data_IF_493081722591
#
_entry.id   IF_493081722591
#
_cell.length_a   1.000
_cell.length_b   1.000
_cell.length_c   1.000
_cell.angle_alpha   90.00
_cell.angle_beta   90.00
_cell.angle_gamma   90.00
#
_symmetry.space_group_name_H-M   'P 1'
#
loop_
_entity.id
_entity.type
_entity.pdbx_description
1 polymer ?
#
# COMPACT_ATOMS: atom_id res chain seq x y z
N UNK A 1 38.43 5.87 -86.39
CA UNK A 1 39.73 6.86 -86.66
C UNK A 1 39.80 7.72 -85.87
N UNK A 2 41.14 8.21 -85.74
CA UNK A 2 42.15 7.88 -84.58
C UNK A 2 42.01 8.71 -83.49
N UNK A 3 42.27 8.63 -82.57
CA UNK A 3 43.99 7.56 -82.36
C UNK A 3 44.55 8.53 -81.06
N UNK A 4 45.36 7.88 -80.39
CA UNK A 4 46.34 8.23 -79.06
C UNK A 4 46.11 9.48 -78.26
N UNK A 5 46.75 9.26 -77.22
CA UNK A 5 48.04 8.56 -76.27
C UNK A 5 48.08 8.63 -75.43
N UNK A 6 48.17 8.26 -74.28
CA UNK A 6 49.12 7.78 -73.18
C UNK A 6 50.62 8.50 -72.92
N UNK A 7 50.95 9.40 -71.68
CA UNK A 7 51.58 9.10 -70.64
C UNK A 7 51.22 9.54 -69.33
N UNK A 8 51.60 8.72 -68.42
CA UNK A 8 52.38 8.11 -67.11
C UNK A 8 52.94 9.59 -66.66
N UNK A 9 53.08 8.57 -65.19
CA UNK A 9 54.20 8.88 -63.55
C UNK A 9 53.58 9.95 -63.34
N UNK A 10 53.37 10.46 -61.67
CA UNK A 10 54.38 9.72 -61.01
C UNK A 10 53.28 9.36 -59.56
N UNK A 11 54.38 8.51 -58.86
CA UNK A 11 54.30 7.97 -57.37
C UNK A 11 54.78 9.59 -56.35
N UNK A 12 53.49 9.91 -55.33
CA UNK A 12 53.91 10.25 -54.17
C UNK A 12 53.28 9.43 -52.87
N UNK A 13 53.83 8.68 -51.99
CA UNK A 13 53.69 8.04 -51.11
C UNK A 13 53.24 8.89 -49.80
N UNK A 14 52.09 8.56 -49.06
CA UNK A 14 51.63 8.92 -48.41
C UNK A 14 50.50 8.23 -47.57
N UNK A 15 51.36 7.11 -46.18
CA UNK A 15 50.80 6.25 -45.44
C UNK A 15 49.96 7.08 -44.24
N UNK A 16 48.59 7.15 -44.14
CA UNK A 16 47.89 7.25 -43.19
C UNK A 16 47.22 6.54 -42.49
N UNK A 17 47.88 5.60 -41.75
CA UNK A 17 47.30 4.81 -40.34
C UNK A 17 45.64 5.35 -39.87
N UNK A 18 44.61 5.11 -40.91
CA UNK A 18 43.20 4.78 -40.36
C UNK A 18 43.27 3.69 -39.42
N UNK A 19 43.66 3.65 -37.32
CA UNK A 19 42.84 3.40 -36.93
C UNK A 19 41.60 2.68 -36.97
N UNK A 20 41.15 2.00 -38.06
CA UNK A 20 39.56 1.37 -37.20
C UNK A 20 39.96 0.42 -36.13
N UNK A 21 39.24 1.32 -35.09
CA UNK A 21 39.19 0.59 -34.23
C UNK A 21 37.56 -0.02 -34.68
N UNK A 22 37.75 -1.51 -34.52
CA UNK A 22 36.71 -2.23 -34.93
C UNK A 22 35.71 -2.62 -33.25
N UNK A 23 34.73 -1.68 -33.33
CA UNK A 23 34.00 -2.12 -32.21
C UNK A 23 33.40 -3.70 -32.60
N UNK A 24 34.03 -4.44 -31.91
CA UNK A 24 33.84 -6.18 -31.66
C UNK A 24 32.60 -5.90 -30.70
N UNK A 25 31.44 -5.78 -31.72
CA UNK A 25 30.08 -5.83 -30.69
C UNK A 25 29.88 -7.46 -30.55
N UNK A 26 30.51 -8.05 -29.67
CA UNK A 26 30.75 -9.22 -28.98
C UNK A 26 28.97 -9.50 -28.93
N UNK A 27 27.81 -10.05 -29.97
CA UNK A 27 26.74 -10.65 -30.24
C UNK A 27 27.00 -11.54 -28.83
N UNK A 28 25.85 -11.46 -28.03
CA UNK A 28 25.98 -12.27 -26.83
C UNK A 28 25.57 -13.71 -27.01
N UNK A 29 26.08 -14.84 -27.15
CA UNK A 29 25.94 -16.26 -27.03
C UNK A 29 24.27 -16.45 -27.09
N UNK A 30 23.73 -16.83 -27.89
CA UNK A 30 22.56 -17.34 -27.52
C UNK A 30 22.57 -18.36 -26.05
N UNK A 31 23.26 -19.15 -25.90
CA UNK A 31 23.48 -20.09 -25.26
C UNK A 31 23.78 -19.21 -23.61
N UNK A 32 24.31 -17.98 -23.72
CA UNK A 32 24.34 -17.63 -22.27
C UNK A 32 23.27 -16.85 -22.41
N UNK A 33 22.81 -16.05 -22.79
CA UNK A 33 21.13 -16.01 -22.73
C UNK A 33 20.15 -16.58 -21.78
N UNK A 34 19.77 -17.78 -22.69
CA UNK A 34 19.01 -18.97 -22.39
C UNK A 34 19.86 -19.44 -20.75
N UNK A 35 21.46 -19.39 -20.12
CA UNK A 35 21.56 -19.65 -19.24
C UNK A 35 21.16 -18.70 -18.25
N UNK A 36 21.25 -17.43 -18.00
CA UNK A 36 21.07 -15.98 -17.17
C UNK A 36 19.53 -16.10 -16.86
N UNK A 37 18.55 -16.51 -18.15
CA UNK A 37 17.27 -16.42 -18.13
C UNK A 37 16.92 -17.80 -17.03
N UNK A 38 17.37 -18.88 -17.15
CA UNK A 38 17.35 -20.30 -16.62
C UNK A 38 17.57 -20.23 -15.17
N UNK A 39 18.72 -19.67 -15.03
CA UNK A 39 19.57 -19.09 -13.33
C UNK A 39 18.01 -18.52 -12.81
N UNK A 40 17.99 -17.56 -13.38
CA UNK A 40 16.38 -16.55 -13.04
C UNK A 40 15.59 -17.30 -12.55
N UNK A 41 14.79 -17.83 -13.42
CA UNK A 41 13.84 -19.08 -12.85
C UNK A 41 14.11 -19.43 -11.79
N UNK A 42 15.14 -20.30 -11.57
CA UNK A 42 15.23 -21.12 -10.70
C UNK A 42 15.79 -20.51 -8.97
N UNK A 43 16.56 -19.01 -9.41
CA UNK A 43 15.99 -18.16 -7.98
C UNK A 43 14.82 -17.62 -7.57
N UNK A 44 13.95 -17.31 -8.70
CA UNK A 44 12.83 -16.75 -8.75
C UNK A 44 12.15 -17.97 -7.78
N UNK A 45 11.97 -19.20 -8.75
CA UNK A 45 11.26 -20.23 -7.80
C UNK A 45 11.40 -20.80 -6.29
N UNK A 46 13.24 -20.26 -6.30
CA UNK A 46 13.88 -20.05 -4.58
C UNK A 46 13.39 -19.58 -3.20
N UNK A 47 12.68 -18.42 -4.44
CA UNK A 47 12.02 -16.64 -3.26
C UNK A 47 13.56 -16.30 -3.22
N UNK A 48 14.37 -16.49 -3.98
CA UNK A 48 15.94 -15.70 -3.87
C UNK A 48 15.33 -13.70 -4.66
N UNK A 49 14.66 -13.70 -5.11
CA UNK A 49 14.44 -12.50 -5.42
C UNK A 49 15.59 -11.05 -5.86
N UNK A 50 15.90 -11.15 -5.29
CA UNK A 50 17.02 -10.25 -5.57
C UNK A 50 17.94 -10.83 -6.63
N UNK A 51 18.62 -12.05 -6.16
CA UNK A 51 19.27 -12.80 -7.59
C UNK A 51 18.60 -13.17 -8.95
N UNK A 52 17.44 -13.34 -8.48
CA UNK A 52 16.06 -13.29 -9.54
C UNK A 52 16.25 -12.58 -10.82
N UNK A 53 15.94 -10.99 -10.11
CA UNK A 53 16.13 -9.77 -10.66
C UNK A 53 17.11 -9.07 -11.62
N UNK A 54 18.53 -9.69 -10.79
CA UNK A 54 19.64 -9.14 -11.41
C UNK A 54 20.02 -10.46 -13.00
N UNK A 55 19.73 -11.75 -12.32
CA UNK A 55 19.51 -12.45 -13.52
C UNK A 55 18.46 -12.28 -14.95
N UNK A 56 17.76 -11.94 -14.48
CA UNK A 56 16.77 -11.49 -15.90
C UNK A 56 17.35 -10.30 -16.20
N UNK A 57 17.98 -9.22 -15.39
CA UNK A 57 18.11 -8.14 -16.05
C UNK A 57 19.52 -8.24 -17.20
N UNK A 58 20.32 -9.48 -16.68
CA UNK A 58 21.85 -9.93 -17.43
C UNK A 58 21.06 -10.50 -18.57
N UNK A 59 20.01 -11.08 -18.58
CA UNK A 59 19.45 -12.15 -19.64
C UNK A 59 19.38 -10.92 -20.87
N UNK A 60 18.22 -10.00 -20.16
CA UNK A 60 17.64 -8.96 -21.02
C UNK A 60 18.54 -7.92 -21.73
N UNK A 61 19.98 -7.37 -20.27
CA UNK A 61 21.25 -6.86 -21.66
C UNK A 61 21.81 -7.43 -22.68
N UNK A 62 21.80 -9.31 -22.66
CA UNK A 62 22.56 -10.06 -23.45
C UNK A 62 21.76 -10.11 -24.93
N UNK A 63 20.45 -9.89 -25.12
CA UNK A 63 20.15 -9.74 -25.31
C UNK A 63 18.23 -9.43 -25.70
N UNK A 64 18.35 -8.04 -26.02
CA UNK A 64 17.15 -6.88 -25.56
C UNK A 64 15.66 -7.48 -26.11
N UNK A 65 15.27 -8.27 -25.45
CA UNK A 65 13.67 -8.20 -25.77
C UNK A 65 13.42 -9.42 -26.68
N UNK A 66 14.68 -10.03 -26.51
CA UNK A 66 14.27 -11.85 -27.31
C UNK A 66 13.33 -12.82 -25.52
N UNK A 67 13.67 -12.41 -24.82
CA UNK A 67 12.58 -13.03 -23.48
C UNK A 67 11.64 -12.07 -22.74
N UNK A 68 10.80 -12.84 -22.07
CA UNK A 68 9.95 -12.06 -21.41
C UNK A 68 10.91 -11.82 -19.78
N UNK A 69 12.21 -11.56 -19.78
CA UNK A 69 12.97 -11.64 -18.81
C UNK A 69 12.63 -10.25 -17.82
N UNK A 70 12.37 -8.98 -18.24
CA UNK A 70 11.81 -8.02 -17.80
C UNK A 70 10.43 -8.02 -17.22
N UNK A 71 10.16 -8.58 -17.52
CA UNK A 71 8.70 -8.84 -16.91
C UNK A 71 8.84 -9.74 -15.77
N UNK A 72 9.87 -10.44 -15.49
CA UNK A 72 10.19 -11.89 -14.17
C UNK A 72 11.05 -10.82 -13.46
N UNK A 73 11.78 -9.99 -13.93
CA UNK A 73 12.31 -9.27 -13.27
C UNK A 73 11.87 -8.16 -12.46
N UNK A 74 10.64 -7.46 -13.12
CA UNK A 74 9.61 -6.56 -12.27
C UNK A 74 8.58 -7.55 -11.07
N UNK A 75 8.62 -8.84 -11.70
CA UNK A 75 7.91 -9.40 -10.67
C UNK A 75 9.03 -10.28 -9.53
N UNK A 76 9.86 -10.18 -9.53
CA UNK A 76 10.81 -10.77 -8.46
C UNK A 76 10.99 -9.16 -7.76
N UNK A 77 10.88 -8.19 -8.19
CA UNK A 77 10.86 -6.50 -7.73
C UNK A 77 9.58 -5.97 -6.82
N UNK A 78 8.44 -6.83 -7.40
CA UNK A 78 6.87 -6.56 -6.78
C UNK A 78 7.20 -7.41 -5.37
N UNK A 79 8.05 -9.01 -5.43
CA UNK A 79 7.95 -9.46 -4.24
C UNK A 79 9.07 -8.66 -3.35
N UNK A 80 10.06 -7.86 -3.33
CA UNK A 80 10.71 -7.08 -2.96
C UNK A 80 10.48 -5.87 -2.31
N UNK A 81 9.25 -5.01 -2.83
CA UNK A 81 8.58 -4.35 -2.79
C UNK A 81 9.42 -2.80 -3.00
N UNK A 82 9.91 -3.06 -4.15
CA UNK A 82 11.28 -2.25 -5.10
C UNK A 82 9.84 -1.68 -6.16
N UNK A 83 9.26 -0.95 -6.17
CA UNK A 83 8.36 -0.74 -7.13
C UNK A 83 8.82 0.05 -8.27
N UNK A 84 8.85 0.99 -7.29
CA UNK A 84 9.91 1.79 -8.64
C UNK A 84 11.23 1.21 -9.67
N UNK A 85 11.69 0.48 -9.49
CA UNK A 85 12.67 -0.51 -10.09
C UNK A 85 11.56 -1.61 -10.96
N UNK A 86 10.67 -2.41 -10.24
CA UNK A 86 9.74 -2.61 -11.11
C UNK A 86 9.11 -1.96 -12.55
N UNK A 87 8.82 -0.69 -12.02
CA UNK A 87 8.34 0.14 -13.19
C UNK A 87 9.24 0.74 -14.25
N UNK A 88 10.28 0.68 -13.96
CA UNK A 88 11.59 1.18 -14.92
C UNK A 88 11.79 -0.28 -15.74
N UNK A 89 11.90 -1.74 -15.54
CA UNK A 89 12.42 -2.18 -16.26
C UNK A 89 10.64 -2.70 -16.94
N UNK A 90 9.43 -2.65 -16.30
CA UNK A 90 8.07 -2.50 -17.18
C UNK A 90 8.21 -1.53 -18.26
N UNK A 91 8.74 -0.20 -18.02
CA UNK A 91 8.89 0.71 -19.46
C UNK A 91 9.41 0.24 -20.31
N UNK A 92 10.74 0.02 -19.97
CA UNK A 92 11.54 -0.69 -20.79
C UNK A 92 11.32 -1.44 -21.70
N UNK A 93 10.41 -2.37 -20.95
CA UNK A 93 10.10 -3.74 -21.67
C UNK A 93 8.58 -3.50 -22.84
N UNK A 94 7.92 -2.35 -22.05
CA UNK A 94 6.72 -1.74 -23.08
C UNK A 94 7.13 -1.04 -24.39
N UNK A 95 8.26 -0.11 -24.10
CA UNK A 95 9.01 0.63 -24.94
C UNK A 95 9.37 -0.35 -25.93
N UNK A 96 9.92 -1.75 -26.35
CA UNK A 96 10.06 -3.05 -27.47
C UNK A 96 8.63 -3.75 -27.42
N UNK A 97 7.83 -3.55 -26.44
CA UNK A 97 6.26 -4.38 -27.01
C UNK A 97 5.39 -3.87 -26.20
N UNK A 98 4.46 -2.83 -26.99
CA UNK A 98 3.63 -1.97 -26.56
C UNK A 98 2.29 -2.61 -26.15
N UNK A 99 2.31 -3.61 -26.80
CA UNK A 99 0.66 -4.82 -26.77
C UNK A 99 1.21 -5.81 -25.60
N UNK A 100 2.11 -5.87 -24.97
CA UNK A 100 1.74 -6.89 -23.94
C UNK A 100 0.94 -6.75 -22.78
N UNK A 101 -0.08 -7.20 -22.42
CA UNK A 101 -1.22 -7.40 -22.02
C UNK A 101 -0.97 -7.56 -19.87
N UNK A 102 -0.29 -8.62 -20.37
CA UNK A 102 0.97 -9.17 -18.78
C UNK A 102 1.70 -8.23 -18.36
N UNK A 103 2.65 -7.22 -19.48
CA UNK A 103 2.86 -6.22 -18.40
C UNK A 103 2.17 -5.02 -18.45
N UNK A 104 1.37 -4.48 -19.43
CA UNK A 104 0.59 -3.27 -18.76
C UNK A 104 -0.03 -3.55 -17.57
N UNK A 105 -0.89 -5.25 -17.36
CA UNK A 105 -1.58 -5.33 -15.87
C UNK A 105 -0.46 -5.12 -15.23
N UNK A 106 0.93 -5.77 -15.14
CA UNK A 106 1.97 -5.67 -14.11
C UNK A 106 2.22 -4.11 -13.87
N UNK A 107 2.42 -3.66 -14.93
CA UNK A 107 2.62 -2.12 -14.83
C UNK A 107 1.66 -1.36 -13.65
N UNK A 108 0.46 -1.72 -14.53
CA UNK A 108 -1.01 -0.85 -13.47
C UNK A 108 -0.98 -1.79 -11.58
N UNK A 109 -0.84 -2.57 -11.55
CA UNK A 109 -0.43 -3.08 -10.63
C UNK A 109 0.81 -2.19 -9.99
N UNK A 110 1.68 -2.27 -10.27
CA UNK A 110 3.22 -1.62 -9.76
C UNK A 110 2.65 -0.13 -9.42
N UNK A 111 2.08 0.68 -10.23
CA UNK A 111 1.35 1.82 -10.00
C UNK A 111 0.09 2.34 -9.13
N UNK A 112 -0.57 1.24 -8.51
CA UNK A 112 -1.34 1.21 -7.76
C UNK A 112 -0.23 1.30 -6.38
N UNK A 113 0.34 0.38 -6.20
CA UNK A 113 1.19 0.30 -5.57
C UNK A 113 2.52 1.47 -5.23
N UNK A 114 2.25 2.24 -5.91
CA UNK A 114 3.42 3.64 -5.06
C UNK A 114 2.25 4.54 -5.32
N UNK A 115 0.91 4.16 -5.37
CA UNK A 115 -0.33 5.39 -4.51
C UNK A 115 -0.15 6.37 -6.05
N UNK A 116 -0.63 5.73 -6.79
CA UNK A 116 -0.60 6.38 -8.38
C UNK A 116 -2.05 5.99 -9.10
N UNK A 117 -3.04 6.21 -8.62
CA UNK A 117 -4.12 5.32 -8.68
C UNK A 117 -4.99 5.64 -10.29
N UNK A 118 -4.55 7.33 -10.67
CA UNK A 118 -5.08 8.04 -12.12
C UNK A 118 -4.08 7.03 -13.28
N UNK A 119 -2.73 7.14 -13.16
CA UNK A 119 -2.12 6.52 -13.83
C UNK A 119 -2.01 4.87 -14.35
N UNK A 120 -2.57 4.31 -13.02
CA UNK A 120 -2.70 3.05 -12.86
C UNK A 120 -3.77 2.16 -13.66
N UNK A 121 -5.36 3.55 -13.04
CA UNK A 121 -6.63 3.67 -14.32
C UNK A 121 -6.40 3.35 -15.63
N UNK A 122 -5.42 4.10 -15.76
CA UNK A 122 -4.91 4.66 -17.87
C UNK A 122 -4.30 2.89 -18.05
N UNK A 123 -3.48 2.82 -17.44
CA UNK A 123 -2.66 1.59 -17.69
C UNK A 123 -3.85 0.38 -17.52
N UNK A 124 -4.55 0.20 -16.74
CA UNK A 124 -5.59 -0.88 -16.88
C UNK A 124 -6.33 -0.95 -18.26
N UNK A 125 -6.94 0.39 -18.27
CA UNK A 125 -7.71 0.79 -19.41
C UNK A 125 -7.12 0.20 -21.12
N UNK A 126 -5.37 0.30 -21.14
CA UNK A 126 -4.81 -0.03 -22.28
C UNK A 126 -4.39 -1.65 -21.95
N UNK A 127 -4.39 -2.32 -20.93
CA UNK A 127 -4.33 -3.74 -21.27
C UNK A 127 -5.41 -4.06 -21.34
N UNK A 128 -7.03 -3.83 -21.03
CA UNK A 128 -8.00 -4.28 -20.64
C UNK A 128 -8.69 -4.49 -22.45
N UNK A 129 -8.05 -3.49 -23.33
CA UNK A 129 -8.05 -3.55 -24.75
C UNK A 129 -7.38 -4.75 -25.53
N UNK A 130 -6.01 -5.46 -24.51
CA UNK A 130 -5.57 -6.38 -25.38
C UNK A 130 -6.06 -7.83 -24.67
N UNK A 131 -6.62 -7.52 -23.63
CA UNK A 131 -7.01 -9.01 -23.12
C UNK A 131 -7.84 -8.76 -21.79
N UNK A 132 -8.82 -9.12 -21.96
CA UNK A 132 -9.85 -9.45 -20.81
C UNK A 132 -9.18 -9.71 -19.38
N UNK A 133 -9.24 -8.43 -18.44
CA UNK A 133 -9.03 -8.67 -16.87
C UNK A 133 -9.26 -9.83 -16.16
N UNK A 134 -8.29 -10.41 -15.50
CA UNK A 134 -9.05 -11.07 -14.33
C UNK A 134 -9.64 -10.76 -13.24
N UNK A 135 -10.05 -11.14 -12.49
CA UNK A 135 -10.73 -11.08 -10.99
C UNK A 135 -9.69 -10.10 -10.05
N UNK A 136 -8.19 -10.88 -10.12
CA UNK A 136 -7.44 -9.54 -9.12
C UNK A 136 -7.09 -8.52 -9.93
N UNK A 137 -7.15 -8.31 -11.47
CA UNK A 137 -7.37 -7.32 -11.81
C UNK A 137 -8.07 -6.13 -11.99
N UNK A 138 -9.65 -6.64 -11.66
CA UNK A 138 -10.69 -5.53 -11.44
C UNK A 138 -10.76 -5.04 -9.48
N UNK A 139 -10.04 -6.08 -9.43
CA UNK A 139 -10.30 -6.07 -7.39
C UNK A 139 -8.88 -4.48 -7.52
N UNK A 140 -7.65 -4.61 -8.45
CA UNK A 140 -6.88 -3.50 -7.87
C UNK A 140 -7.79 -2.17 -8.90
N UNK A 141 -8.46 -2.45 -9.84
CA UNK A 141 -9.07 -1.34 -10.52
C UNK A 141 -10.21 -0.83 -9.45
N UNK A 142 -10.71 -1.83 -8.65
CA UNK A 142 -11.83 -1.18 -7.59
C UNK A 142 -11.17 -0.71 -6.50
N UNK A 143 -9.77 -1.29 -6.52
CA UNK A 143 -8.69 -0.36 -5.30
C UNK A 143 -7.84 0.86 -5.72
N UNK A 144 -7.75 1.19 -6.85
CA UNK A 144 -7.54 2.77 -7.22
C UNK A 144 -9.00 3.87 -6.93
N UNK A 145 -9.98 3.19 -7.33
CA UNK A 145 -11.25 3.73 -6.89
C UNK A 145 -11.24 4.69 -5.52
N UNK A 146 -10.91 3.23 -4.65
CA UNK A 146 -11.14 3.16 -3.14
C UNK A 146 -10.00 4.29 -2.88
N UNK A 147 -8.69 4.33 -3.16
CA UNK A 147 -7.61 5.51 -3.33
C UNK A 147 -7.93 6.72 -3.98
N UNK A 148 -8.88 6.96 -4.85
CA UNK A 148 -9.48 8.24 -5.20
C UNK A 148 -11.12 8.84 -4.59
N UNK A 149 -11.53 8.26 -3.43
CA UNK A 149 -12.45 8.27 -2.58
C UNK A 149 -13.30 8.03 -3.55
N UNK A 150 -13.47 7.36 -4.34
CA UNK A 150 -14.92 7.26 -5.48
C UNK A 150 -15.03 6.15 -5.40
N UNK A 151 -16.03 5.29 -3.87
CA UNK A 151 -16.62 4.18 -3.65
C UNK A 151 -17.32 3.65 -4.35
N UNK A 152 -18.54 4.51 -4.88
CA UNK A 152 -19.44 3.80 -5.99
C UNK A 152 -18.78 2.85 -6.78
N UNK A 153 -17.62 3.80 -7.65
CA UNK A 153 -17.08 2.94 -8.87
C UNK A 153 -15.93 2.10 -8.26
N UNK A 154 -15.31 2.22 -7.07
CA UNK A 154 -14.95 1.22 -6.15
C UNK A 154 -15.58 0.19 -5.68
N UNK A 155 -16.89 0.07 -5.04
CA UNK A 155 -18.10 -1.30 -5.10
C UNK A 155 -18.28 -1.98 -7.01
N UNK A 156 -18.58 -1.15 -7.63
CA UNK A 156 -19.07 -1.59 -8.60
C UNK A 156 -18.11 -2.51 -9.38
N UNK A 157 -16.69 -2.25 -8.91
CA UNK A 157 -15.34 -2.96 -9.49
C UNK A 157 -15.10 -4.19 -8.93
N UNK A 158 -15.57 -4.13 -7.57
CA UNK A 158 -15.08 -4.95 -6.89
C UNK A 158 -16.34 -6.19 -6.49
N UNK A 159 -17.68 -5.49 -6.97
CA UNK A 159 -18.54 -6.96 -7.32
C UNK A 159 -18.38 -7.49 -8.29
N UNK A 160 -17.69 -6.85 -9.04
CA UNK A 160 -17.65 -7.64 -10.71
C UNK A 160 -16.49 -8.61 -10.82
N UNK A 161 -15.41 -8.49 -9.42
CA UNK A 161 -14.07 -9.22 -9.17
C UNK A 161 -15.23 -10.56 -8.08
N UNK A 162 -15.75 -10.64 -7.45
CA UNK A 162 -16.31 -11.37 -6.59
C UNK A 162 -17.29 -12.09 -7.77
N UNK A 163 -17.99 -11.32 -8.53
CA UNK A 163 -18.80 -12.23 -9.74
C UNK A 163 -17.68 -13.57 -10.38
N UNK A 164 -16.81 -12.31 -10.40
CA UNK A 164 -15.79 -13.42 -11.30
C UNK A 164 -14.83 -14.80 -10.53
N UNK A 165 -15.03 -14.17 -9.90
CA UNK A 165 -14.34 -15.28 -8.42
C UNK A 165 -14.61 -15.28 -7.06
N UNK A 166 -15.82 -16.16 -7.09
CA UNK A 166 -16.47 -16.24 -5.75
C UNK A 166 -15.39 -16.66 -4.39
N UNK A 167 -14.84 -17.14 -5.06
CA UNK A 167 -13.56 -17.61 -3.86
C UNK A 167 -12.25 -16.55 -3.26
N UNK A 168 -12.86 -15.50 -3.79
CA UNK A 168 -11.55 -14.22 -3.97
C UNK A 168 -11.84 -14.01 -2.47
N UNK A 169 -11.38 -14.10 -1.31
CA UNK A 169 -11.59 -14.08 -0.36
C UNK A 169 -11.05 -12.21 0.12
N UNK A 170 -9.77 -12.13 -0.76
CA UNK A 170 -9.70 -10.62 -0.45
C UNK A 170 -10.27 -10.15 -0.98
N UNK A 171 -10.94 -10.16 -2.67
CA UNK A 171 -12.14 -9.43 -2.76
C UNK A 171 -13.06 -9.47 -2.53
N UNK A 172 -13.69 -9.83 -1.79
CA UNK A 172 -14.82 -10.05 -0.35
C UNK A 172 -14.35 -9.10 0.26
N UNK A 173 -13.40 -9.38 1.25
CA UNK A 173 -12.91 -8.30 2.36
C UNK A 173 -12.55 -6.88 1.69
N UNK A 174 -12.35 -6.14 0.43
CA UNK A 174 -12.18 -5.25 0.04
C UNK A 174 -13.80 -4.44 -0.42
N UNK A 175 -14.53 -5.21 -0.76
CA UNK A 175 -16.07 -5.25 -0.85
C UNK A 175 -17.05 -4.09 0.53
N UNK A 176 -16.41 -5.38 1.18
CA UNK A 176 -17.07 -5.25 2.45
C UNK A 176 -16.49 -3.68 3.38
N UNK A 177 -15.23 -3.69 3.48
CA UNK A 177 -14.59 -2.26 3.64
C UNK A 177 -15.07 -1.33 3.05
N UNK A 178 -15.69 -0.98 1.52
CA UNK A 178 -16.39 -0.27 0.84
C UNK A 178 -17.99 -0.15 0.72
N UNK A 179 -18.31 -0.87 1.38
CA UNK A 179 -19.84 -0.64 1.74
C UNK A 179 -20.03 -0.32 3.50
N UNK A 180 -18.69 -1.20 3.93
CA UNK A 180 -18.96 -0.48 5.68
C UNK A 180 -18.88 1.68 5.08
N UNK A 181 -17.81 1.82 4.39
CA UNK A 181 -17.66 3.27 4.20
C UNK A 181 -18.63 4.09 3.61
N UNK A 182 -19.58 3.21 3.28
CA UNK A 182 -20.57 3.72 2.38
C UNK A 182 -21.97 3.64 2.83
N UNK A 183 -21.65 3.31 4.69
CA UNK A 183 -22.62 2.83 5.65
C UNK A 183 -23.72 1.77 4.98
N UNK A 184 -23.55 1.47 4.11
CA UNK A 184 -24.07 0.08 3.17
C UNK A 184 -24.27 -1.10 4.66
N UNK A 185 -24.20 -1.30 5.87
CA UNK A 185 -23.83 -2.26 6.60
C UNK A 185 -24.28 -3.32 6.66
N UNK A 186 -25.55 -3.67 6.20
CA UNK A 186 -26.43 -5.11 5.71
C UNK A 186 -24.86 -6.27 4.91
N UNK A 187 -25.19 -4.98 3.47
CA UNK A 187 -23.90 -5.95 2.68
C UNK A 187 -22.24 -6.18 2.89
N UNK A 188 -21.82 -4.82 3.86
CA UNK A 188 -20.46 -5.13 4.37
C UNK A 188 -20.16 -5.99 4.99
N UNK A 189 -21.89 -6.54 6.40
CA UNK A 189 -21.78 -7.51 6.94
C UNK A 189 -21.82 -8.91 6.34
N UNK A 190 -22.44 -9.06 5.31
CA UNK A 190 -22.63 -10.09 4.15
C UNK A 190 -21.21 -10.64 3.42
N UNK A 191 -20.50 -9.42 3.07
CA UNK A 191 -18.85 -9.77 2.61
C UNK A 191 -18.10 -10.21 3.25
N UNK A 192 -17.97 -9.59 4.97
CA UNK A 192 -17.29 -9.63 5.87
C UNK A 192 -17.65 -11.56 6.10
N UNK A 193 -19.00 -12.19 6.22
CA UNK A 193 -19.32 -13.47 6.40
C UNK A 193 -19.30 -14.19 5.50
N UNK A 194 -19.01 -13.79 4.06
CA UNK A 194 -18.28 -14.75 2.95
C UNK A 194 -16.43 -14.68 2.78
N UNK A 195 -16.09 -13.97 3.64
CA UNK A 195 -14.54 -14.12 3.91
C UNK A 195 -14.15 -15.03 4.84
N UNK A 196 -15.52 -14.74 5.97
CA UNK A 196 -14.83 -16.12 7.22
C UNK A 196 -15.24 -17.62 7.10
N UNK A 197 -16.36 -17.44 5.38
CA UNK A 197 -16.81 -18.89 5.20
C UNK A 197 -15.49 -19.20 4.10
N UNK A 198 -14.76 -18.29 3.39
CA UNK A 198 -13.83 -18.50 2.67
C UNK A 198 -11.95 -18.86 3.70
N UNK A 199 -12.27 -18.05 4.38
CA UNK A 199 -11.05 -18.19 5.17
C UNK A 199 -11.51 -17.90 6.34
N UNK A 200 -11.66 -19.20 7.17
CA UNK A 200 -11.96 -19.30 8.78
C UNK A 200 -11.09 -18.80 9.58
N UNK A 201 -11.13 -17.89 10.59
CA UNK A 201 -10.73 -17.00 11.27
C UNK A 201 -9.60 -15.84 10.83
N UNK A 202 -10.27 -15.59 9.58
CA UNK A 202 -9.65 -14.20 9.39
C UNK A 202 -9.78 -13.02 10.67
N UNK A 203 -9.02 -12.69 11.12
CA UNK A 203 -9.08 -11.69 12.51
C UNK A 203 -9.18 -10.36 11.50
N UNK A 204 -8.81 -9.60 10.67
CA UNK A 204 -9.39 -8.96 9.60
C UNK A 204 -10.89 -8.71 9.32
N UNK A 205 -11.41 -10.09 9.16
CA UNK A 205 -12.82 -9.92 8.48
C UNK A 205 -13.66 -9.58 10.36
N UNK A 206 -13.38 -10.52 10.91
CA UNK A 206 -14.31 -9.90 12.00
C UNK A 206 -13.94 -9.02 12.88
N UNK A 207 -12.42 -8.19 13.01
CA UNK A 207 -12.56 -6.96 13.85
C UNK A 207 -13.26 -5.88 12.66
N UNK A 208 -13.47 -5.93 11.32
CA UNK A 208 -14.42 -5.42 10.40
C UNK A 208 -16.24 -5.53 10.81
N UNK A 209 -16.63 -6.50 11.00
CA UNK A 209 -17.81 -7.10 11.48
C UNK A 209 -17.97 -6.32 13.13
N UNK A 210 -16.90 -6.26 13.98
CA UNK A 210 -17.20 -5.43 15.28
C UNK A 210 -17.53 -4.03 15.18
N UNK A 211 -16.87 -3.56 13.75
CA UNK A 211 -16.93 -2.37 13.18
C UNK A 211 -18.30 -1.99 12.87
N UNK A 212 -19.03 -2.94 12.20
CA UNK A 212 -20.09 -3.29 11.55
C UNK A 212 -21.27 -2.94 12.95
N UNK A 213 -20.96 -4.12 13.74
CA UNK A 213 -22.00 -4.24 15.03
C UNK A 213 -21.83 -2.68 15.90
N UNK A 214 -20.74 -2.33 16.07
CA UNK A 214 -20.77 -0.65 16.63
C UNK A 214 -21.55 0.33 15.63
N UNK A 215 -21.75 0.07 14.50
CA UNK A 215 -22.30 1.43 13.56
C UNK A 215 -23.77 1.14 13.57
N UNK A 216 -24.42 -0.28 14.39
CA UNK A 216 -25.37 -0.85 14.17
C UNK A 216 -25.68 -0.36 16.23
N UNK A 217 -24.97 -0.50 16.84
CA UNK A 217 -25.28 0.10 18.20
C UNK A 217 -25.57 -1.25 18.70
N UNK A 218 -25.09 -2.23 18.15
CA UNK A 218 -24.67 -3.49 18.45
C UNK A 218 -23.92 -4.09 19.69
N UNK A 219 -23.32 -3.48 20.94
CA UNK A 219 -22.48 -3.07 21.74
C UNK A 219 -21.73 -4.25 21.75
N UNK A 220 -22.58 -5.24 22.34
CA UNK A 220 -22.42 -6.63 22.79
C UNK A 220 -21.61 -7.39 21.77
N UNK A 221 -21.99 -7.50 20.28
CA UNK A 221 -21.46 -7.95 19.36
C UNK A 221 -20.42 -7.37 18.74
N UNK A 222 -20.32 -6.11 18.87
CA UNK A 222 -18.65 -5.54 18.49
C UNK A 222 -17.98 -5.82 19.29
N UNK A 223 -18.34 -6.06 20.88
CA UNK A 223 -17.25 -6.44 22.03
C UNK A 223 -16.71 -7.66 21.31
N UNK A 224 -17.53 -8.63 21.16
CA UNK A 224 -17.45 -9.79 20.58
C UNK A 224 -16.41 -10.29 19.52
N UNK A 225 -16.85 -9.60 18.95
CA UNK A 225 -16.21 -9.78 17.44
C UNK A 225 -14.69 -9.35 17.41
N UNK A 226 -14.25 -7.74 18.55
CA UNK A 226 -13.42 -7.29 18.85
C UNK A 226 -12.30 -8.79 19.57
N UNK A 227 -12.77 -8.96 20.52
CA UNK A 227 -12.51 -10.08 21.48
C UNK A 227 -11.72 -11.35 20.61
N UNK A 228 -12.65 -11.96 19.41
CA UNK A 228 -12.49 -12.93 18.86
C UNK A 228 -11.38 -12.57 17.88
N UNK A 229 -11.61 -11.52 17.65
CA UNK A 229 -10.19 -10.49 16.42
C UNK A 229 -9.01 -10.85 17.13
N UNK A 230 -9.11 -10.50 18.52
CA UNK A 230 -8.10 -10.54 18.87
C UNK A 230 -7.30 -12.26 19.19
N UNK A 231 -8.22 -13.05 19.46
CA UNK A 231 -8.06 -14.73 20.01
C UNK A 231 -7.39 -14.89 18.13
N UNK A 232 -7.95 -14.67 17.04
CA UNK A 232 -7.30 -14.92 16.14
C UNK A 232 -5.94 -14.82 16.09
N UNK A 233 -5.52 -13.53 15.89
CA UNK A 233 -4.37 -12.76 15.76
C UNK A 233 -3.12 -13.68 16.83
N UNK A 234 -3.57 -13.61 18.03
CA UNK A 234 -2.96 -14.52 19.11
C UNK A 234 -1.15 -15.15 18.52
N UNK A 235 -1.77 -15.89 17.31
CA UNK A 235 -0.39 -16.96 16.87
C UNK A 235 0.15 -15.56 15.34
N UNK A 236 -0.18 -15.22 15.14
CA UNK A 236 0.31 -14.33 13.76
C UNK A 236 1.64 -13.81 14.42
N UNK A 237 2.40 -13.77 13.73
CA UNK A 237 3.94 -13.44 13.99
C UNK A 237 3.82 -11.94 13.35
N UNK A 238 2.94 -11.09 13.22
CA UNK A 238 2.80 -9.62 13.14
C UNK A 238 1.02 -9.31 13.35
N UNK A 239 0.74 -9.61 14.92
CA UNK A 239 -0.42 -8.99 15.48
C UNK A 239 -0.82 -7.39 14.69
N UNK A 240 -2.13 -7.09 14.34
CA UNK A 240 -2.17 -5.44 14.37
C UNK A 240 -2.34 -5.09 15.96
N UNK A 241 -2.58 -3.80 15.77
CA UNK A 241 -3.06 -3.15 17.06
C UNK A 241 -4.44 -2.94 17.00
N UNK A 242 -5.45 -2.72 15.97
CA UNK A 242 -6.28 -2.36 15.57
C UNK A 242 -7.52 -3.43 16.13
N UNK A 243 -7.79 -4.93 16.16
CA UNK A 243 -8.45 -5.08 16.98
C UNK A 243 -8.60 -4.40 18.89
N UNK A 244 -7.26 -4.33 19.21
CA UNK A 244 -7.24 -3.58 20.77
C UNK A 244 -7.65 -2.69 20.72
N UNK A 245 -7.26 -1.68 19.83
CA UNK A 245 -7.64 -0.33 19.74
C UNK A 245 -9.02 -0.22 19.68
N UNK A 246 -9.59 -0.77 18.85
CA UNK A 246 -10.99 -1.17 18.42
C UNK A 246 -11.83 -1.12 20.11
N UNK A 247 -11.70 -2.55 20.30
CA UNK A 247 -12.15 -3.10 21.58
C UNK A 247 -12.28 -1.72 22.87
N UNK A 248 -10.68 -1.32 22.97
CA UNK A 248 -10.65 -0.40 24.10
C UNK A 248 -10.84 0.85 23.89
N UNK A 249 -11.37 1.25 22.63
CA UNK A 249 -11.99 2.81 22.25
C UNK A 249 -13.63 2.19 22.59
N UNK A 250 -14.31 1.19 22.36
CA UNK A 250 -15.61 1.15 22.59
C UNK A 250 -16.44 0.82 24.18
N UNK A 251 -14.97 -0.07 24.56
CA UNK A 251 -15.37 0.36 26.34
C UNK A 251 -14.97 1.59 26.53
N UNK A 252 -14.42 2.34 26.48
CA UNK A 252 -14.20 3.67 26.80
C UNK A 252 -15.43 4.34 27.12
N UNK A 253 -15.97 4.32 25.49
CA UNK A 253 -17.03 5.18 25.31
C UNK A 253 -18.60 4.63 25.96
N UNK A 254 -18.08 3.12 26.53
CA UNK A 254 -19.34 2.44 27.19
C UNK A 254 -19.06 3.12 28.62
N UNK A 255 -18.32 3.90 29.10
CA UNK A 255 -17.32 4.35 30.40
C UNK A 255 -16.57 3.28 31.15
N UNK A 256 -16.25 1.87 30.61
CA UNK A 256 -16.11 1.06 31.17
C UNK A 256 -14.15 1.52 31.08
N UNK A 257 -14.26 2.25 31.95
CA UNK A 257 -12.69 2.71 31.62
C UNK A 257 -11.78 1.60 32.23
N UNK A 258 -11.81 0.86 33.35
CA UNK A 258 -10.83 -0.11 33.75
C UNK A 258 -10.61 -1.15 32.82
N UNK A 259 -11.78 -1.54 32.16
CA UNK A 259 -11.85 -2.69 31.38
C UNK A 259 -10.54 -2.26 30.09
N UNK A 260 -11.01 -0.86 29.70
CA UNK A 260 -10.68 -0.75 28.42
C UNK A 260 -9.09 -0.77 28.42
N UNK A 261 -8.27 -0.48 29.73
CA UNK A 261 -6.94 -0.41 29.83
C UNK A 261 -6.13 -1.79 28.96
N UNK A 262 -6.22 -3.02 29.53
CA UNK A 262 -5.22 -3.67 28.95
C UNK A 262 -5.28 -3.76 27.21
N UNK A 263 -6.28 -3.98 26.71
CA UNK A 263 -6.57 -3.66 25.53
C UNK A 263 -5.59 -2.63 24.48
N UNK A 264 -5.52 -1.74 25.14
CA UNK A 264 -5.41 -0.14 24.86
C UNK A 264 -3.52 -0.16 24.79
N UNK A 265 -3.26 -0.82 26.14
CA UNK A 265 -1.68 -1.14 26.71
C UNK A 265 -1.14 -1.81 25.51
N UNK A 266 -2.01 -3.45 25.59
CA UNK A 266 -1.32 -3.90 24.08
C UNK A 266 -1.70 -2.94 22.64
N UNK A 267 -2.57 -2.57 22.40
CA UNK A 267 -2.17 -1.87 20.68
C UNK A 267 -1.54 -0.71 21.41
N UNK A 268 -1.15 0.10 22.16
CA UNK A 268 0.02 1.12 22.17
C UNK A 268 1.31 0.32 22.20
N UNK A 269 1.86 -0.78 22.61
CA UNK A 269 2.90 -1.71 22.67
C UNK A 269 3.16 -2.37 21.11
N UNK A 270 1.88 -2.66 20.74
CA UNK A 270 2.18 -3.17 19.28
C UNK A 270 2.45 -2.12 18.10
N UNK A 271 1.82 -0.70 18.24
CA UNK A 271 2.04 -0.13 17.46
C UNK A 271 2.42 1.60 18.10
N UNK A 272 3.59 1.32 18.44
CA UNK A 272 4.03 2.44 19.56
C UNK A 272 4.81 3.63 18.53
N UNK A 273 4.63 3.88 17.15
CA UNK A 273 4.28 5.21 16.92
C UNK A 273 3.30 5.53 16.16
N UNK A 274 1.85 4.71 16.79
CA UNK A 274 0.76 5.08 16.56
C UNK A 274 0.30 6.25 17.31
N UNK A 275 0.01 7.63 17.54
CA UNK A 275 -0.41 8.51 18.20
C UNK A 275 -1.67 8.56 18.80
N UNK A 276 -2.67 7.38 18.36
CA UNK A 276 -3.90 7.54 18.27
C UNK A 276 -4.29 6.42 19.32
N UNK A 277 -3.14 5.75 19.71
CA UNK A 277 -3.13 4.32 20.61
C UNK A 277 -2.83 5.08 22.10
N UNK A 278 -1.53 5.70 21.91
CA UNK A 278 -1.20 6.62 23.15
C UNK A 278 -2.19 7.51 23.57
N UNK A 279 -2.57 8.21 22.59
CA UNK A 279 -4.23 8.96 23.05
C UNK A 279 -5.32 8.63 23.53
N UNK A 280 -5.64 7.42 23.11
CA UNK A 280 -6.97 6.33 23.68
C UNK A 280 -6.61 5.53 24.69
N UNK A 281 -4.98 5.28 25.27
CA UNK A 281 -4.82 5.00 26.22
C UNK A 281 -4.47 6.06 27.17
N UNK A 282 -3.80 7.10 27.39
CA UNK A 282 -3.82 8.51 27.84
C UNK A 282 -5.26 8.83 28.45
N UNK A 283 -6.20 9.01 27.36
CA UNK A 283 -7.81 9.07 27.97
C UNK A 283 -7.98 7.52 29.52
N UNK A 284 -8.01 6.64 28.96
CA UNK A 284 -7.95 5.92 30.00
C UNK A 284 -7.60 5.69 31.06
N UNK A 285 -6.39 6.16 31.17
CA UNK A 285 -5.55 6.14 32.32
C UNK A 285 -6.17 7.78 33.24
N UNK A 286 -6.74 8.51 32.31
CA UNK A 286 -7.03 9.93 33.05
C UNK A 286 -8.09 9.40 33.96
N UNK A 287 -9.49 9.08 32.95
CA UNK A 287 -10.61 8.69 33.51
C UNK A 287 -10.32 7.50 34.60
N UNK A 288 -9.50 7.00 34.61
CA UNK A 288 -9.09 5.86 35.71
C UNK A 288 -8.41 6.80 37.27
N UNK A 289 -8.33 7.45 36.72
CA UNK A 289 -7.60 8.63 38.04
C UNK A 289 -5.88 7.87 38.26
N UNK A 290 -5.50 7.56 36.61
CA UNK A 290 -3.93 7.02 37.05
C UNK A 290 -3.11 8.14 36.32
N UNK A 291 -3.18 9.25 36.87
CA UNK A 291 -2.23 10.78 36.69
C UNK A 291 -1.21 10.70 35.81
N UNK A 292 -0.15 10.20 36.44
CA UNK A 292 1.27 9.78 36.07
C UNK A 292 1.28 8.98 34.68
N UNK A 293 0.77 8.19 34.98
CA UNK A 293 0.74 7.43 33.79
C UNK A 293 -0.47 8.19 32.43
N UNK A 294 -1.26 8.91 32.73
CA UNK A 294 -2.28 9.70 31.42
C UNK A 294 -1.01 10.40 31.15
N UNK A 295 -0.16 11.37 31.96
CA UNK A 295 0.57 12.20 31.51
C UNK A 295 1.67 11.43 30.77
N UNK A 296 2.61 10.59 30.96
CA UNK A 296 3.32 9.47 30.18
C UNK A 296 2.82 9.23 28.48
N UNK A 297 1.58 8.84 28.42
CA UNK A 297 0.95 8.40 27.37
C UNK A 297 -0.06 9.51 26.38
N UNK A 298 -0.29 10.92 26.96
CA UNK A 298 -0.39 11.65 26.46
C UNK A 298 0.58 12.79 26.03
N UNK A 299 1.73 12.77 26.41
CA UNK A 299 2.94 13.81 25.93
C UNK A 299 3.44 13.05 25.19
N UNK A 300 3.59 11.60 24.71
CA UNK A 300 4.18 10.27 23.70
C UNK A 300 3.10 10.97 22.89
N UNK A 301 1.72 10.82 22.84
CA UNK A 301 0.83 11.51 21.73
C UNK A 301 1.13 12.72 21.07
N UNK A 302 1.17 13.48 22.11
CA UNK A 302 1.71 14.89 21.30
C UNK A 302 3.18 15.06 21.00
N UNK A 303 4.03 14.25 21.34
CA UNK A 303 5.18 13.91 20.43
C UNK A 303 5.37 13.85 19.36
N UNK A 304 4.19 12.14 19.06
CA UNK A 304 3.89 11.54 17.83
C UNK A 304 3.45 12.62 16.79
N UNK A 305 2.30 13.20 17.20
CA UNK A 305 1.50 13.99 16.10
C UNK A 305 1.00 15.92 17.41
N UNK A 306 2.02 16.75 17.28
CA UNK A 306 1.92 17.81 17.72
C UNK A 306 1.10 18.65 17.09
N UNK A 307 0.09 18.10 15.88
CA UNK A 307 -1.01 18.98 15.79
C UNK A 307 -2.41 18.27 15.79
N UNK A 308 -2.65 17.59 16.43
CA UNK A 308 -3.68 17.01 17.46
C UNK A 308 -4.10 17.63 18.08
N UNK A 309 -5.46 18.85 17.84
CA UNK A 309 -6.34 19.23 18.95
C UNK A 309 -6.86 18.49 20.16
N UNK A 310 -7.08 17.19 19.82
CA UNK A 310 -7.89 16.10 21.18
C UNK A 310 -6.56 16.07 22.28
N UNK A 311 -5.22 15.84 21.35
CA UNK A 311 -4.41 15.27 22.37
C UNK A 311 -3.97 16.82 23.37
N UNK A 312 -3.80 17.53 22.60
CA UNK A 312 -3.56 19.17 23.51
C UNK A 312 -4.88 19.35 24.66
N UNK A 313 -6.09 19.16 24.00
CA UNK A 313 -7.06 19.10 25.24
C UNK A 313 -7.16 18.18 25.79
N UNK A 314 -6.97 17.19 25.94
CA UNK A 314 -6.43 16.05 27.03
C UNK A 314 -5.62 16.36 27.87
N UNK A 315 -4.38 17.05 27.69
CA UNK A 315 -3.33 17.59 27.84
C UNK A 315 -3.54 18.71 28.93
N UNK A 316 -4.39 19.52 28.60
CA UNK A 316 -4.71 20.67 29.57
C UNK A 316 -6.44 20.18 30.75
N UNK A 317 -6.61 19.20 30.29
CA UNK A 317 -7.76 17.96 31.52
C UNK A 317 -6.74 17.56 32.38
N UNK A 318 -5.36 16.92 31.75
CA UNK A 318 -4.72 16.40 32.48
C UNK A 318 -4.23 17.43 33.94
N UNK A 319 -3.20 18.50 33.41
CA UNK A 319 -3.06 19.65 34.16
C UNK A 319 -3.63 20.50 34.92
N UNK A 320 -4.76 20.64 34.10
CA UNK A 320 -5.84 20.95 35.60
C UNK A 320 -6.15 20.06 36.45
N UNK A 321 -5.94 18.86 36.49
CA UNK A 321 -6.57 18.01 37.77
C UNK A 321 -5.37 18.06 38.26
N UNK A 322 -3.81 18.04 38.07
CA UNK A 322 -2.41 18.11 38.72
C UNK A 322 -2.20 19.25 39.15
N UNK A 323 -3.41 20.45 39.40
CA UNK A 323 -3.08 21.99 39.66
C UNK A 323 -2.47 22.42 39.16
N UNK A 324 -1.51 22.23 37.75
CA UNK A 324 -0.45 22.77 36.89
C UNK A 324 -1.30 23.80 35.85
N UNK A 325 -1.73 25.43 36.44
CA UNK A 325 -2.48 25.58 35.56
C UNK A 325 -2.06 26.16 34.17
N UNK A 326 -1.18 27.11 34.50
CA UNK A 326 -0.21 27.40 33.49
C UNK A 326 -0.25 26.92 31.69
N UNK A 327 0.06 25.76 32.56
CA UNK A 327 0.27 24.22 31.38
C UNK A 327 -0.99 24.27 30.69
N UNK A 328 -2.15 23.60 31.84
CA UNK A 328 -3.32 23.44 31.00
C UNK A 328 -3.81 24.44 30.05
N UNK A 329 -4.03 25.85 30.27
CA UNK A 329 -4.20 27.21 30.01
C UNK A 329 -3.38 26.60 28.29
N UNK A 330 -1.82 26.73 28.51
CA UNK A 330 -1.48 26.65 27.30
C UNK A 330 -1.92 25.28 26.48
N UNK A 331 -2.15 24.13 26.94
CA UNK A 331 -2.60 22.94 26.19
C UNK A 331 -3.99 23.55 25.22
N UNK A 332 -4.39 24.06 26.32
CA UNK A 332 -6.25 24.63 25.67
C UNK A 332 -5.93 25.43 24.63
N UNK A 333 -5.30 26.40 24.71
CA UNK A 333 -5.15 27.91 23.85
C UNK A 333 -4.83 26.96 22.48
N UNK A 334 -3.88 26.01 22.65
CA UNK A 334 -3.04 24.99 21.34
C UNK A 334 -4.30 24.34 20.82
N UNK A 335 -5.16 23.68 21.68
CA UNK A 335 -6.34 22.80 20.98
C UNK A 335 -6.89 24.05 19.90
N UNK A 336 -7.65 25.20 21.11
CA UNK A 336 -7.99 25.66 20.06
C UNK A 336 -7.49 26.42 18.87
N UNK A 337 -6.22 26.92 18.81
CA UNK A 337 -5.47 27.34 17.91
C UNK A 337 -5.68 26.39 16.53
N UNK A 338 -5.34 25.10 16.46
CA UNK A 338 -5.19 23.84 16.22
C UNK A 338 -6.72 23.65 14.91
N UNK A 339 -7.59 23.81 16.16
CA UNK A 339 -8.93 23.67 15.96
C UNK A 339 -9.46 25.33 14.68
N UNK A 340 -9.19 26.24 15.39
CA UNK A 340 -9.43 27.01 14.61
C UNK A 340 -8.78 27.67 12.71
N UNK A 341 -7.44 26.78 12.84
CA UNK A 341 -6.67 26.74 11.60
C UNK A 341 -7.26 25.67 11.00
N UNK A 342 -7.63 25.11 11.37
CA UNK A 342 -8.68 23.67 10.49
C UNK A 342 -9.71 24.06 10.07
N UNK A 343 -10.30 24.87 10.44
CA UNK A 343 -12.20 25.51 10.26
C UNK A 343 -11.95 26.29 9.28
N UNK A 344 -10.77 27.30 9.29
CA UNK A 344 -10.05 28.21 8.20
C UNK A 344 -9.78 27.79 6.91
N UNK A 345 -9.17 26.53 7.33
CA UNK A 345 -8.99 25.50 5.38
C UNK A 345 -10.09 25.15 5.07
N UNK A 346 -11.26 24.97 5.84
CA UNK A 346 -12.30 24.25 5.16
C UNK A 346 -13.18 25.07 4.28
N UNK A 347 -12.86 26.59 4.24
CA UNK A 347 -13.77 27.37 3.88
C UNK A 347 -13.20 27.84 2.29
N UNK A 348 -14.13 27.78 1.18
CA UNK A 348 -13.71 27.85 0.22
C UNK A 348 -13.14 29.16 -0.43
N UNK A 349 -12.17 29.56 -0.83
CA UNK A 349 -11.87 30.64 -1.14
C UNK A 349 -12.89 31.03 -1.94
N UNK A 350 -13.32 32.43 -2.16
CA UNK A 350 -13.92 33.09 -3.11
C UNK A 350 -13.43 32.93 -4.46
N UNK A 351 -13.74 32.48 -5.32
CA UNK A 351 -13.75 32.40 -6.89
C UNK A 351 -13.21 33.92 -7.23
N UNK A 352 -12.17 34.36 -7.94
CA UNK A 352 -11.94 35.73 -8.00
C UNK A 352 -12.55 35.34 -9.66
#
# INVERSE_FOLDING_TARGET
>A
MPGFTKPAKTLVRGLTLLCATALIFVLPNRAQVSGDYASGLVSFRAGDYERAAEQFRKADAAAPGATDALIFAAKALVHLSKYSDAENDLRTYLVRRPDSADALYLLGYVLNRENRPADSLEIYTKAAARQQPTSDDLKIVGLNYVLLDDYPSAIRWLEKAVEMDPKSSEAWYFLGRAYYTRSRLSDAKSAFDEVLQLSPNDARAENNLGLVYESEARVTDAIAAYQQAIVWQQKSARPSEQPYLNLGSLLLDQERNEESLPPLEEAAKLAASNPLCHLKLGIAYLRSQKLDRARKELEEAARLDSENAAVHFQLGKLYKLTHELDRAQKEFARAEEIQSRAAAATVPKPKQ
#
